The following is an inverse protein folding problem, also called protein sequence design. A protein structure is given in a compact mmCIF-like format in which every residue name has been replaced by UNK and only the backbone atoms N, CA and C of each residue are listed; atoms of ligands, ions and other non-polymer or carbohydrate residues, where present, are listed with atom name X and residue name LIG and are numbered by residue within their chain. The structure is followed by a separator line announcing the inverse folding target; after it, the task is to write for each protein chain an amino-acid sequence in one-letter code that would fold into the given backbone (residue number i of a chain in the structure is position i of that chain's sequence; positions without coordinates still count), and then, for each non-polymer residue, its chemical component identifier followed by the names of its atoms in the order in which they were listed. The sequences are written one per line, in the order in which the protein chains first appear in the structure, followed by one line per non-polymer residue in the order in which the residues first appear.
data_IF_763450137317
#
_entry.id   IF_763450137317
#
_cell.length_a   1.000
_cell.length_b   1.000
_cell.length_c   1.000
_cell.angle_alpha   90.00
_cell.angle_beta   90.00
_cell.angle_gamma   90.00
#
_symmetry.space_group_name_H-M   'P 1'
#
loop_
_entity.id
_entity.type
_entity.pdbx_description
1 polymer ?
#
# COMPACT_ATOMS: atom_id res chain seq x y z
N UNK A 17 12.59 2.86 6.95
CA UNK A 17 11.59 1.85 6.61
C UNK A 17 12.21 0.88 5.63
N UNK A 18 11.55 0.67 4.49
CA UNK A 18 12.06 -0.11 3.38
C UNK A 18 11.72 0.70 2.14
N UNK A 19 12.72 1.17 1.40
CA UNK A 19 12.50 2.05 0.25
C UNK A 19 11.93 1.30 -0.96
N UNK A 20 12.04 -0.03 -0.98
CA UNK A 20 11.46 -0.88 -2.01
C UNK A 20 9.96 -0.58 -2.16
N UNK A 21 9.24 -0.54 -1.03
CA UNK A 21 7.83 -0.18 -1.04
C UNK A 21 7.64 1.21 -1.59
N UNK A 22 8.42 2.19 -1.13
CA UNK A 22 8.27 3.54 -1.63
C UNK A 22 8.37 3.54 -3.15
N UNK A 23 9.40 2.94 -3.73
CA UNK A 23 9.52 2.91 -5.19
C UNK A 23 8.30 2.25 -5.84
N UNK A 24 7.75 1.18 -5.28
CA UNK A 24 6.53 0.59 -5.82
C UNK A 24 5.37 1.58 -5.75
N UNK A 25 5.15 2.22 -4.60
CA UNK A 25 4.09 3.21 -4.45
C UNK A 25 4.32 4.41 -5.38
N UNK A 26 5.56 4.81 -5.62
CA UNK A 26 5.89 5.91 -6.51
C UNK A 26 5.51 5.54 -7.94
N UNK A 27 5.78 4.30 -8.38
CA UNK A 27 5.33 3.86 -9.70
C UNK A 27 3.81 3.94 -9.74
N UNK A 28 3.13 3.40 -8.74
CA UNK A 28 1.68 3.38 -8.63
C UNK A 28 1.07 4.78 -8.62
N UNK A 29 1.72 5.75 -7.98
CA UNK A 29 1.34 7.16 -7.96
C UNK A 29 1.47 7.76 -9.35
N UNK A 30 2.64 7.65 -9.97
CA UNK A 30 2.88 8.21 -11.29
C UNK A 30 1.93 7.59 -12.31
N UNK A 31 1.71 6.27 -12.22
CA UNK A 31 0.84 5.49 -13.07
C UNK A 31 -0.65 5.80 -12.80
N UNK A 32 -1.01 6.09 -11.54
CA UNK A 32 -2.37 6.33 -11.02
C UNK A 32 -3.38 5.32 -11.54
N UNK A 33 -3.07 4.03 -11.41
CA UNK A 33 -3.87 2.93 -11.93
C UNK A 33 -5.28 2.91 -11.36
N UNK A 34 -5.46 2.35 -10.16
CA UNK A 34 -6.72 2.31 -9.41
C UNK A 34 -6.38 1.98 -7.95
N UNK A 35 -5.89 0.78 -7.70
CA UNK A 35 -5.47 0.29 -6.39
C UNK A 35 -4.25 -0.62 -6.58
N UNK A 36 -3.56 -0.93 -5.49
CA UNK A 36 -2.45 -1.86 -5.46
C UNK A 36 -2.60 -2.64 -4.16
N UNK A 37 -2.58 -3.97 -4.29
CA UNK A 37 -2.64 -4.91 -3.20
C UNK A 37 -1.20 -5.32 -2.85
N UNK A 38 -0.73 -4.94 -1.67
CA UNK A 38 0.57 -5.33 -1.13
C UNK A 38 0.30 -6.59 -0.26
N UNK A 39 1.27 -7.50 -0.15
CA UNK A 39 1.07 -8.77 0.54
C UNK A 39 0.88 -8.66 2.07
N UNK A 40 0.26 -9.67 2.71
CA UNK A 40 0.11 -9.76 4.16
C UNK A 40 1.47 -9.83 4.86
N UNK A 41 2.51 -10.28 4.17
CA UNK A 41 3.87 -10.51 4.65
C UNK A 41 4.53 -9.29 5.31
N UNK A 42 3.93 -8.09 5.23
CA UNK A 42 4.42 -6.91 5.91
C UNK A 42 4.23 -7.17 7.39
N UNK A 43 5.36 -7.28 8.10
CA UNK A 43 5.43 -7.64 9.51
C UNK A 43 4.67 -6.67 10.37
N UNK A 44 5.19 -5.46 10.53
CA UNK A 44 4.55 -4.35 11.22
C UNK A 44 5.00 -3.08 10.51
N UNK A 45 6.31 -2.81 10.61
CA UNK A 45 6.95 -1.61 10.10
C UNK A 45 6.71 -1.41 8.62
N UNK A 46 6.63 -2.48 7.82
CA UNK A 46 6.45 -2.42 6.38
C UNK A 46 5.01 -2.02 6.08
N UNK A 47 4.05 -2.57 6.83
CA UNK A 47 2.62 -2.30 6.68
C UNK A 47 2.38 -0.84 7.06
N UNK A 48 2.90 -0.46 8.22
CA UNK A 48 2.89 0.90 8.72
C UNK A 48 3.54 1.82 7.69
N UNK A 49 4.60 1.42 7.01
CA UNK A 49 5.18 2.23 5.95
C UNK A 49 4.22 2.40 4.79
N UNK A 50 3.62 1.32 4.26
CA UNK A 50 2.66 1.42 3.16
C UNK A 50 1.55 2.41 3.55
N UNK A 51 1.01 2.29 4.77
CA UNK A 51 0.03 3.22 5.32
C UNK A 51 0.56 4.65 5.26
N UNK A 52 1.73 4.90 5.83
CA UNK A 52 2.34 6.23 5.94
C UNK A 52 2.57 6.90 4.59
N UNK A 53 3.18 6.23 3.61
CA UNK A 53 3.34 6.74 2.26
C UNK A 53 1.97 7.08 1.68
N UNK A 54 0.99 6.18 1.82
CA UNK A 54 -0.36 6.41 1.35
C UNK A 54 -1.01 7.65 1.97
N UNK A 55 -0.81 7.83 3.28
CA UNK A 55 -1.36 8.91 4.07
C UNK A 55 -0.70 10.24 3.73
N UNK A 56 0.61 10.23 3.47
CA UNK A 56 1.40 11.35 3.03
C UNK A 56 0.95 11.80 1.64
N UNK A 57 0.60 10.85 0.77
CA UNK A 57 0.06 11.09 -0.55
C UNK A 57 -1.45 11.26 -0.40
N UNK A 58 -2.20 10.85 -1.41
CA UNK A 58 -3.63 10.82 -1.46
C UNK A 58 -4.07 9.40 -1.75
N UNK A 59 -3.76 8.45 -0.86
CA UNK A 59 -4.18 7.08 -1.04
C UNK A 59 -4.98 6.57 0.14
N UNK A 60 -6.11 5.89 -0.11
CA UNK A 60 -6.85 5.28 0.99
C UNK A 60 -6.18 3.94 1.23
N UNK A 61 -5.45 3.82 2.33
CA UNK A 61 -4.82 2.59 2.76
C UNK A 61 -5.82 1.86 3.67
N UNK A 62 -6.03 0.56 3.46
CA UNK A 62 -6.86 -0.27 4.31
C UNK A 62 -6.47 -1.74 4.14
N UNK A 63 -6.89 -2.62 5.05
CA UNK A 63 -6.62 -4.05 4.94
C UNK A 63 -7.84 -4.68 4.25
N UNK A 64 -7.62 -5.78 3.56
CA UNK A 64 -8.60 -6.47 2.73
C UNK A 64 -8.36 -7.98 2.79
N UNK A 65 -9.32 -8.77 2.33
CA UNK A 65 -9.22 -10.22 2.23
C UNK A 65 -10.23 -10.87 3.18
N UNK A 66 -10.68 -12.08 2.87
CA UNK A 66 -11.73 -12.76 3.62
C UNK A 66 -11.13 -13.63 4.73
N UNK A 67 -10.40 -14.69 4.37
CA UNK A 67 -9.84 -15.65 5.32
C UNK A 67 -8.37 -15.41 5.57
N UNK A 68 -7.58 -16.48 5.68
CA UNK A 68 -6.15 -16.40 5.93
C UNK A 68 -5.36 -15.92 4.70
N UNK A 69 -5.99 -15.22 3.77
CA UNK A 69 -5.37 -14.60 2.61
C UNK A 69 -5.63 -13.11 2.69
N UNK A 70 -5.43 -12.54 3.88
CA UNK A 70 -5.52 -11.11 4.12
C UNK A 70 -4.45 -10.42 3.27
N UNK A 71 -4.60 -9.12 3.02
CA UNK A 71 -3.63 -8.29 2.34
C UNK A 71 -3.86 -6.84 2.77
N UNK A 72 -2.99 -5.96 2.31
CA UNK A 72 -3.04 -4.51 2.48
C UNK A 72 -3.31 -3.92 1.11
N UNK A 73 -4.24 -2.99 1.06
CA UNK A 73 -4.68 -2.35 -0.15
C UNK A 73 -4.45 -0.87 0.02
N UNK A 74 -4.07 -0.22 -1.06
CA UNK A 74 -3.93 1.21 -1.12
C UNK A 74 -4.64 1.61 -2.42
N UNK A 75 -5.48 2.62 -2.35
CA UNK A 75 -6.32 3.06 -3.45
C UNK A 75 -5.88 4.45 -3.84
N UNK A 76 -5.76 4.73 -5.13
CA UNK A 76 -5.40 6.05 -5.65
C UNK A 76 -6.54 7.02 -5.78
N UNK A 77 -6.54 8.10 -5.00
CA UNK A 77 -7.56 9.10 -5.23
C UNK A 77 -6.91 9.79 -6.43
N UNK A 78 -7.50 9.70 -7.63
CA UNK A 78 -6.90 10.23 -8.84
C UNK A 78 -6.51 11.69 -8.63
#
# INVERSE_FOLDING_TARGET
MGSLNGGSPEGVESQDGVDHFRAMIVEFMASKKMQLEFPPSLNSHDRLRVHQIAEEHGLRHDSSGEGKRRFITVSKRAGSHHHHHH
#
